data_IF_343067700873
#
_entry.id   IF_343067700873
#
_cell.length_a   1.000
_cell.length_b   1.000
_cell.length_c   1.000
_cell.angle_alpha   90.00
_cell.angle_beta   90.00
_cell.angle_gamma   90.00
#
_symmetry.space_group_name_H-M   'P 1'
#
loop_
_entity.id
_entity.type
_entity.pdbx_description
1 polymer ?
#
# COMPACT_ATOMS: atom_id res chain seq x y z
N UNK A 1 -22.09 -8.28 2.44
CA UNK A 1 -22.65 -7.75 1.37
C UNK A 1 -23.34 -9.00 0.21
N UNK A 2 -24.10 -7.79 -0.78
CA UNK A 2 -24.20 -8.81 -1.89
C UNK A 2 -24.14 -8.17 -2.99
N UNK A 3 -22.99 -9.46 -4.03
CA UNK A 3 -22.70 -8.05 -5.40
C UNK A 3 -23.35 -9.38 -6.84
N UNK A 4 -24.87 -9.21 -7.39
CA UNK A 4 -25.20 -9.72 -8.45
C UNK A 4 -25.96 -11.13 -7.75
N UNK A 5 -26.46 -11.37 -6.39
CA UNK A 5 -26.97 -12.63 -5.87
C UNK A 5 -25.76 -13.23 -5.07
N UNK A 6 -24.57 -13.00 -5.64
CA UNK A 6 -23.59 -13.68 -4.47
C UNK A 6 -23.06 -12.69 -3.20
N UNK A 7 -23.38 -13.66 -2.18
CA UNK A 7 -22.51 -13.00 -0.88
C UNK A 7 -20.96 -12.87 -0.73
N UNK A 8 -20.80 -11.86 -0.45
CA UNK A 8 -19.39 -11.34 -0.40
C UNK A 8 -19.10 -10.02 1.21
N UNK A 9 -17.35 -10.50 1.16
CA UNK A 9 -17.10 -9.67 2.36
C UNK A 9 -16.70 -8.83 1.22
N UNK A 10 -16.80 -7.49 2.30
CA UNK A 10 -16.30 -6.09 1.35
C UNK A 10 -15.37 -5.69 2.37
N UNK A 11 -13.89 -4.99 1.83
CA UNK A 11 -13.48 -4.70 2.71
C UNK A 11 -13.17 -3.47 2.03
N UNK A 12 -12.48 -2.41 2.47
CA UNK A 12 -11.90 -1.01 1.91
C UNK A 12 -11.55 0.15 3.30
N UNK A 13 -10.16 0.89 2.78
CA UNK A 13 -10.25 2.01 3.38
C UNK A 13 -10.15 3.34 2.67
N UNK A 14 -9.62 4.48 3.59
CA UNK A 14 -9.54 5.53 3.14
C UNK A 14 -8.44 6.01 3.33
N UNK A 15 -7.43 6.36 3.40
CA UNK A 15 -5.83 6.80 3.92
C UNK A 15 -5.21 5.31 4.77
N UNK A 16 -4.42 6.00 5.39
CA UNK A 16 -3.55 5.25 6.29
C UNK A 16 -4.16 3.94 6.69
N UNK A 17 -3.66 2.88 7.33
CA UNK A 17 -4.13 2.00 8.52
C UNK A 17 -3.52 1.88 9.63
N UNK A 18 -4.22 2.07 10.66
CA UNK A 18 -4.41 2.82 12.35
C UNK A 18 -3.58 0.71 12.86
N UNK A 19 -3.82 0.89 14.17
CA UNK A 19 -4.06 -0.19 15.14
C UNK A 19 -5.63 -0.71 14.61
N UNK A 20 -6.38 -0.27 15.39
CA UNK A 20 -7.71 -0.22 15.27
C UNK A 20 -8.20 -0.88 14.16
N UNK A 21 -8.02 -0.44 12.78
CA UNK A 21 -7.99 -0.54 11.61
C UNK A 21 -7.61 -2.05 11.09
N UNK A 22 -6.06 -2.12 11.23
CA UNK A 22 -5.86 -3.63 11.50
C UNK A 22 -6.21 -4.72 11.93
N UNK A 23 -6.52 -4.36 13.27
CA UNK A 23 -7.32 -5.10 14.13
C UNK A 23 -8.75 -6.05 13.59
N UNK A 24 -9.41 -4.86 13.22
CA UNK A 24 -10.56 -5.14 12.74
C UNK A 24 -10.57 -6.00 11.16
N UNK A 25 -9.71 -5.28 10.79
CA UNK A 25 -9.52 -5.62 9.36
C UNK A 25 -9.14 -7.26 9.79
N UNK A 26 -8.78 -7.57 10.29
CA UNK A 26 -7.99 -9.41 10.86
C UNK A 26 -8.91 -9.93 11.27
N UNK A 27 -9.97 -9.54 11.88
CA UNK A 27 -10.55 -10.52 12.46
C UNK A 27 -11.88 -10.76 11.32
N UNK A 28 -12.30 -9.31 10.70
CA UNK A 28 -13.47 -9.60 9.74
C UNK A 28 -12.89 -10.46 8.66
N UNK A 29 -11.65 -10.38 8.37
CA UNK A 29 -10.90 -11.50 7.40
C UNK A 29 -11.33 -13.18 7.61
N UNK A 30 -10.48 -12.86 8.61
CA UNK A 30 -11.16 -14.60 10.04
C UNK A 30 -12.49 -14.86 9.55
N UNK A 31 -13.30 -14.17 9.96
CA UNK A 31 -14.88 -14.63 9.74
C UNK A 31 -14.74 -14.94 8.47
N UNK A 32 -15.02 -13.86 7.57
CA UNK A 32 -15.07 -14.56 5.89
C UNK A 32 -14.65 -15.82 5.52
N UNK A 33 -13.39 -15.86 5.90
CA UNK A 33 -12.90 -17.16 5.81
C UNK A 33 -13.19 -18.46 6.02
N UNK A 34 -13.85 -18.55 7.77
CA UNK A 34 -14.85 -19.19 8.86
C UNK A 34 -15.70 -19.72 8.00
N UNK A 35 -16.54 -18.59 7.31
CA UNK A 35 -17.98 -18.73 6.65
C UNK A 35 -17.92 -18.91 5.25
N UNK A 36 -16.87 -18.90 4.42
CA UNK A 36 -16.79 -19.51 3.70
C UNK A 36 -16.81 -18.68 2.54
N UNK A 37 -16.82 -17.01 2.38
CA UNK A 37 -17.59 -16.35 2.19
C UNK A 37 -16.23 -14.86 1.58
N UNK A 38 -16.59 -15.30 -0.32
CA UNK A 38 -14.97 -14.56 -1.15
C UNK A 38 -15.26 -13.31 -0.20
N UNK A 39 -13.83 -12.27 -0.63
CA UNK A 39 -13.60 -11.29 0.03
C UNK A 39 -13.19 -10.21 -1.37
N UNK A 40 -14.06 -9.41 -1.27
CA UNK A 40 -13.27 -7.89 -1.98
C UNK A 40 -12.48 -6.78 -1.48
N UNK A 41 -11.47 -6.19 -1.38
CA UNK A 41 -10.71 -5.84 -1.05
C UNK A 41 -10.59 -4.10 -2.05
N UNK A 42 -11.00 -3.27 -1.70
CA UNK A 42 -11.19 -1.96 -1.90
C UNK A 42 -9.68 -1.33 -1.69
N UNK A 43 -8.54 -1.65 -2.09
CA UNK A 43 -7.15 -0.36 -1.29
C UNK A 43 -7.55 1.21 -2.05
N UNK A 44 -7.65 2.21 -0.92
CA UNK A 44 -7.07 3.76 -1.22
C UNK A 44 -6.39 3.75 -0.04
N UNK A 45 -5.00 3.52 0.04
CA UNK A 45 -4.06 3.32 1.46
C UNK A 45 -3.00 3.78 0.91
N UNK A 46 -2.16 4.72 2.04
CA UNK A 46 -0.45 5.29 1.61
C UNK A 46 -0.17 4.66 2.73
N UNK A 47 -0.36 3.38 3.15
CA UNK A 47 0.36 2.70 4.04
C UNK A 47 -0.18 2.40 4.80
N UNK A 48 0.43 1.92 6.13
CA UNK A 48 0.40 1.48 8.05
C UNK A 48 0.75 2.77 8.53
N UNK A 49 0.07 3.52 9.38
CA UNK A 49 0.48 5.00 10.44
C UNK A 49 1.99 4.37 10.56
N UNK A 50 3.06 5.27 11.32
CA UNK A 50 3.71 5.59 11.24
C UNK A 50 4.14 6.31 12.43
N UNK A 51 5.11 6.14 13.48
CA UNK A 51 5.33 7.15 14.20
C UNK A 51 5.20 6.44 15.84
N UNK A 52 5.85 7.01 17.03
CA UNK A 52 6.15 6.60 18.33
C UNK A 52 4.55 6.46 18.61
N UNK A 53 3.81 7.05 18.88
CA UNK A 53 2.07 6.79 19.20
C UNK A 53 1.79 5.56 18.76
N UNK A 54 1.96 5.64 17.15
CA UNK A 54 0.98 4.12 17.11
C UNK A 54 2.09 2.78 17.28
N UNK A 55 3.68 3.36 16.89
CA UNK A 55 4.31 2.04 17.61
C UNK A 55 4.01 1.54 19.06
N UNK A 56 3.81 2.40 20.21
CA UNK A 56 3.37 2.38 20.95
C UNK A 56 1.88 1.43 21.72
N UNK A 57 1.33 1.92 20.36
CA UNK A 57 -0.41 1.42 20.33
C UNK A 57 0.04 -0.01 19.35
N UNK A 58 1.11 -0.30 19.05
CA UNK A 58 1.34 -2.27 18.45
C UNK A 58 1.16 -2.02 17.22
N UNK A 59 1.53 -1.07 16.64
CA UNK A 59 0.95 -1.03 14.96
C UNK A 59 1.76 -2.44 14.32
N UNK A 60 2.83 -2.52 14.72
CA UNK A 60 3.80 -3.75 14.29
C UNK A 60 3.02 -4.93 14.26
N UNK A 61 2.95 -5.49 15.75
CA UNK A 61 1.93 -6.12 16.12
C UNK A 61 0.14 -6.10 15.53
N UNK A 62 -0.33 -4.94 15.13
CA UNK A 62 -1.89 -5.74 14.41
C UNK A 62 -1.57 -5.72 13.30
N UNK A 63 -0.26 -4.62 12.15
CA UNK A 63 -0.06 -4.74 11.38
C UNK A 63 0.25 -6.18 10.69
N UNK A 64 0.88 -6.82 11.25
CA UNK A 64 1.50 -7.76 11.33
C UNK A 64 0.42 -9.40 11.08
N UNK A 65 -0.60 -9.41 11.98
CA UNK A 65 -2.04 -10.00 12.13
C UNK A 65 -2.94 -9.55 11.30
N UNK A 66 -3.36 -8.97 10.42
CA UNK A 66 -3.69 -8.21 9.04
C UNK A 66 -2.99 -8.83 8.39
N UNK A 67 -1.98 -8.58 7.72
CA UNK A 67 -1.30 -9.38 6.82
C UNK A 67 -1.30 -11.24 6.99
N UNK A 68 -0.86 -11.50 7.90
CA UNK A 68 -1.30 -12.89 8.25
C UNK A 68 -2.53 -13.36 8.06
N UNK A 69 -3.67 -12.46 8.41
CA UNK A 69 -5.15 -13.18 8.00
C UNK A 69 -4.95 -12.98 6.40
N UNK A 70 -5.01 -11.45 5.30
CA UNK A 70 -4.58 -11.65 4.61
C UNK A 70 -4.30 -12.64 3.40
N UNK A 71 -2.90 -13.68 4.45
CA UNK A 71 -2.01 -14.46 3.58
C UNK A 71 -2.93 -15.92 3.50
N UNK A 72 -3.16 -15.71 4.90
CA UNK A 72 -3.96 -17.33 4.97
C UNK A 72 -5.55 -17.51 4.81
N UNK A 73 -5.62 -17.08 3.97
CA UNK A 73 -7.97 -16.55 2.62
C UNK A 73 -7.36 -17.72 2.75
N UNK A 74 -8.32 -18.57 2.22
CA UNK A 74 -8.61 -19.62 1.53
C UNK A 74 -9.77 -19.44 0.82
N UNK A 75 -10.85 -18.22 1.20
CA UNK A 75 -11.84 -18.22 0.07
C UNK A 75 -11.36 -17.37 -1.00
N UNK A 76 -11.82 -17.12 -2.16
CA UNK A 76 -11.38 -16.05 -3.20
C UNK A 76 -11.11 -14.89 -2.78
N UNK A 77 -10.49 -14.27 -3.21
CA UNK A 77 -9.57 -12.63 -3.30
C UNK A 77 -9.95 -12.23 -4.52
N UNK A 78 -10.91 -11.32 -4.45
CA UNK A 78 -10.75 -10.19 -5.23
C UNK A 78 -10.31 -8.60 -4.85
N UNK A 79 -9.49 -7.68 -5.88
CA UNK A 79 -8.63 -6.85 -5.37
C UNK A 79 -8.98 -5.98 -6.18
N UNK A 80 -9.82 -4.44 -5.99
CA UNK A 80 -10.09 -3.59 -7.10
C UNK A 80 -9.42 -2.55 -6.74
N UNK A 81 -8.17 -1.75 -7.05
CA UNK A 81 -7.81 -0.28 -6.67
C UNK A 81 -8.45 0.56 -6.91
N UNK A 82 -9.37 1.04 -6.12
CA UNK A 82 -9.71 2.47 -6.30
C UNK A 82 -9.43 3.86 -6.25
N UNK A 83 -7.78 3.93 -5.52
CA UNK A 83 -7.09 4.79 -5.44
C UNK A 83 -5.75 4.49 -5.00
N UNK A 84 -4.96 5.54 -4.00
CA UNK A 84 -3.37 5.21 -3.91
C UNK A 84 -3.76 3.47 -3.12
N UNK A 85 -2.48 2.87 -3.73
CA UNK A 85 -2.02 1.93 -3.07
C UNK A 85 -0.26 1.57 -2.59
N UNK A 86 0.26 1.96 -1.86
CA UNK A 86 1.05 1.97 -1.77
C UNK A 86 2.04 1.27 -0.49
N UNK A 87 2.81 0.77 -0.42
CA UNK A 87 4.17 0.04 0.28
C UNK A 87 3.65 -1.14 0.80
N UNK A 88 3.68 -1.32 2.27
CA UNK A 88 3.52 -2.38 2.98
C UNK A 88 1.28 -2.03 3.28
N UNK A 89 1.09 -0.95 3.19
CA UNK A 89 -0.24 -0.74 3.27
C UNK A 89 -1.35 -1.53 1.94
N UNK A 90 -0.35 -1.79 0.93
CA UNK A 90 -0.57 -2.94 -0.76
C UNK A 90 -0.24 -4.39 0.26
N UNK A 91 0.03 -4.69 1.37
CA UNK A 91 0.37 -5.92 1.17
C UNK A 91 -1.40 -6.37 2.10
N UNK A 92 -1.50 -5.43 3.04
CA UNK A 92 -2.63 -5.53 4.05
C UNK A 92 -3.72 -5.76 3.27
N UNK A 93 -4.12 -4.74 2.12
CA UNK A 93 -5.16 -4.71 1.27
C UNK A 93 -5.40 -5.86 0.30
N UNK A 94 -4.38 -6.79 0.23
CA UNK A 94 -4.46 -8.27 -0.75
C UNK A 94 -3.87 -7.29 -2.18
N UNK A 95 -3.10 -6.63 -1.97
CA UNK A 95 -2.15 -6.28 -3.65
C UNK A 95 -1.27 -7.78 -3.84
N UNK A 96 -0.93 -7.01 -5.24
CA UNK A 96 -0.42 -8.07 -5.74
C UNK A 96 0.61 -9.26 -5.66
N UNK A 97 1.56 -8.73 -4.70
CA UNK A 97 1.94 -10.13 -3.61
C UNK A 97 1.38 -10.81 -2.82
N UNK A 98 -0.01 -11.06 -2.45
CA UNK A 98 -1.06 -11.52 -2.02
C UNK A 98 -1.82 -12.41 -2.83
N UNK A 99 -1.29 -12.39 -4.29
CA UNK A 99 -1.86 -13.40 -4.87
C UNK A 99 -3.19 -13.96 -5.28
N UNK A 100 -4.21 -12.03 -5.21
CA UNK A 100 -5.46 -12.87 -5.04
C UNK A 100 -6.08 -13.16 -6.81
N UNK A 101 -7.27 -13.68 -6.59
CA UNK A 101 -7.65 -14.69 -8.09
C UNK A 101 -8.05 -13.14 -9.06
N UNK A 102 -8.25 -12.03 -8.70
CA UNK A 102 -8.38 -11.08 -9.44
C UNK A 102 -7.72 -9.74 -9.00
N UNK A 103 -7.14 -9.38 -9.66
CA UNK A 103 -6.38 -7.73 -9.16
C UNK A 103 -6.80 -6.71 -10.83
N UNK A 104 -7.74 -5.87 -10.47
CA UNK A 104 -8.41 -4.83 -11.09
C UNK A 104 -8.03 -3.80 -10.78
N UNK A 105 -7.34 -2.11 -11.63
CA UNK A 105 -7.58 -0.89 -11.21
C UNK A 105 -8.56 -0.44 -12.00
N UNK A 106 -8.71 1.29 -11.06
CA UNK A 106 -9.39 1.98 -11.92
C UNK A 106 -8.55 3.32 -12.29
N UNK A 107 -9.17 3.76 -13.65
CA UNK A 107 -8.36 4.57 -14.70
C UNK A 107 -6.89 5.51 -13.20
N UNK A 108 -7.96 6.07 -12.06
CA UNK A 108 -7.13 6.81 -11.59
C UNK A 108 -6.13 6.56 -10.41
N UNK A 109 -6.72 5.07 -10.31
CA UNK A 109 -5.96 4.41 -9.52
C UNK A 109 -3.90 4.31 -9.52
N UNK A 110 -3.36 4.84 -8.48
CA UNK A 110 -1.68 4.73 -8.41
C UNK A 110 -1.56 3.74 -6.91
N UNK A 111 -0.23 3.15 -8.07
CA UNK A 111 0.81 2.20 -6.95
C UNK A 111 2.10 2.58 -7.52
N UNK A 112 2.26 1.78 -5.86
CA UNK A 112 4.43 2.28 -6.34
C UNK A 112 4.71 1.87 -4.69
N UNK A 113 6.00 2.23 -4.20
CA UNK A 113 6.75 2.00 -3.14
C UNK A 113 6.24 2.64 -1.99
N UNK A 114 5.75 4.01 -2.45
CA UNK A 114 5.60 5.56 -1.79
C UNK A 114 5.02 6.30 -2.71
N UNK A 115 4.42 7.41 -2.01
CA UNK A 115 3.39 8.68 -2.48
C UNK A 115 4.70 9.39 -3.49
N UNK A 116 4.76 10.16 -4.68
CA UNK A 116 5.66 10.42 -5.17
C UNK A 116 5.90 11.95 -4.29
N UNK A 117 5.61 12.48 -3.59
CA UNK A 117 5.73 13.57 -2.65
C UNK A 117 6.78 12.80 -1.56
N UNK A 118 6.24 12.20 -0.94
CA UNK A 118 7.43 10.88 0.33
C UNK A 118 9.04 10.70 -0.38
N UNK A 119 8.61 10.24 -1.72
CA UNK A 119 9.50 9.59 -2.59
C UNK A 119 10.62 10.85 -2.30
N UNK A 120 9.97 11.93 -3.32
CA UNK A 120 10.99 13.11 -2.91
C UNK A 120 11.67 13.59 -1.79
N UNK A 121 11.12 13.45 -0.70
CA UNK A 121 11.71 14.11 0.66
C UNK A 121 12.82 12.74 0.79
N UNK A 122 12.39 11.65 0.59
CA UNK A 122 13.19 10.23 1.28
C UNK A 122 14.35 10.71 -0.08
N UNK A 123 14.57 10.40 -1.25
CA UNK A 123 15.53 10.76 -2.13
C UNK A 123 16.84 11.94 -1.96
N UNK A 124 15.79 13.60 -1.79
CA UNK A 124 16.62 14.65 -1.33
C UNK A 124 17.37 14.30 -0.14
N UNK A 125 16.94 13.39 0.86
CA UNK A 125 17.43 13.38 2.22
C UNK A 125 19.09 12.36 1.84
N UNK A 126 18.72 11.23 1.72
CA UNK A 126 19.84 10.62 1.00
C UNK A 126 20.59 11.02 0.27
N UNK A 127 20.52 11.64 -0.66
CA UNK A 127 21.17 12.52 -2.02
C UNK A 127 22.47 13.84 -1.29
N UNK A 128 21.68 14.32 -0.13
CA UNK A 128 22.01 15.65 1.32
C UNK A 128 23.02 14.59 2.18
N UNK A 129 22.63 13.70 2.12
CA UNK A 129 23.72 12.48 3.24
C UNK A 129 25.01 12.04 2.56
N UNK A 130 25.06 11.65 1.40
CA UNK A 130 25.27 11.29 0.34
C UNK A 130 26.71 12.47 0.29
N UNK A 131 26.01 13.45 -0.31
CA UNK A 131 27.21 14.84 -0.85
C UNK A 131 27.89 15.09 0.87
N UNK A 132 27.17 14.80 1.89
CA UNK A 132 28.31 15.21 3.02
C UNK A 132 29.05 14.33 3.10
N UNK A 133 28.88 13.29 3.10
CA UNK A 133 29.93 11.96 3.14
C UNK A 133 31.33 12.12 2.07
N UNK A 134 30.68 12.77 1.02
CA UNK A 134 31.96 12.65 -0.19
C UNK A 134 32.86 14.05 -0.14
N UNK A 135 32.09 15.52 1.02
CA UNK A 135 32.61 16.62 0.97
C UNK A 135 32.45 17.24 0.11
N UNK A 136 31.27 16.91 -0.45
CA UNK A 136 30.76 18.05 -1.52
C UNK A 136 29.38 18.80 -1.11
N UNK A 137 29.47 20.66 -1.22
CA UNK A 137 28.76 21.56 -0.06
C UNK A 137 27.43 21.31 -0.84
N UNK A 138 26.07 21.35 0.14
CA UNK A 138 25.05 20.77 0.10
C UNK A 138 23.95 21.94 -0.47
N UNK A 139 24.73 23.25 -0.29
CA UNK A 139 23.82 24.47 -0.58
C UNK A 139 23.37 24.24 -2.33
N UNK A 140 23.93 22.89 -3.40
CA UNK A 140 23.77 23.29 -4.77
C UNK A 140 23.18 22.32 -5.13
N UNK A 141 22.46 21.41 -4.10
CA UNK A 141 21.31 20.58 -5.18
C UNK A 141 20.13 21.41 -4.90
N UNK A 142 19.34 21.72 -5.67
CA UNK A 142 18.24 22.09 -5.63
C UNK A 142 17.21 21.27 -5.54
N UNK A 143 16.39 21.11 -4.66
CA UNK A 143 14.71 20.06 -4.66
C UNK A 143 13.87 19.87 -6.54
N UNK A 144 14.19 20.76 -6.72
CA UNK A 144 13.46 20.59 -8.41
C UNK A 144 14.33 19.69 -9.22
N UNK A 145 15.68 20.06 -8.74
CA UNK A 145 16.43 18.43 -9.59
C UNK A 145 16.01 17.10 -9.79
N UNK A 146 15.66 16.84 -8.20
CA UNK A 146 15.63 15.70 -7.56
C UNK A 146 14.12 15.13 -8.27
N UNK A 147 13.14 15.95 -7.97
CA UNK A 147 11.98 15.98 -8.55
C UNK A 147 11.33 15.09 -9.60
N UNK A 148 11.85 16.10 -10.69
CA UNK A 148 11.95 15.37 -12.32
C UNK A 148 12.56 14.44 -12.47
N UNK A 149 13.52 14.30 -12.03
CA UNK A 149 14.49 12.78 -12.28
C UNK A 149 13.30 11.45 -11.68
N UNK A 150 12.70 12.00 -10.61
CA UNK A 150 11.96 11.11 -9.68
C UNK A 150 10.19 10.92 -10.56
N UNK A 151 10.00 12.04 -11.04
CA UNK A 151 9.07 12.20 -11.76
C UNK A 151 8.87 10.86 -12.71
N UNK A 152 9.90 11.07 -14.10
CA UNK A 152 10.52 9.95 -14.65
C UNK A 152 11.11 8.53 -14.49
N UNK A 153 11.12 8.33 -13.14
CA UNK A 153 11.80 6.74 -12.94
C UNK A 153 10.31 6.43 -12.16
N UNK A 154 8.85 7.39 -11.32
CA UNK A 154 7.74 6.58 -11.59
C UNK A 154 7.18 6.39 -12.55
N UNK A 155 7.10 6.97 -13.50
CA UNK A 155 6.37 6.86 -14.59
C UNK A 155 7.01 5.73 -15.46
N UNK A 156 8.42 5.26 -15.60
CA UNK A 156 8.83 4.63 -16.30
C UNK A 156 8.41 3.32 -15.57
N UNK A 157 8.40 3.19 -14.44
CA UNK A 157 8.10 1.95 -13.60
C UNK A 157 6.30 2.03 -13.68
N UNK A 158 5.80 2.65 -13.38
CA UNK A 158 4.10 2.85 -14.27
C UNK A 158 3.81 1.85 -15.44
N UNK A 159 4.86 2.74 -16.38
CA UNK A 159 4.74 2.15 -18.17
C UNK A 159 5.00 0.69 -18.18
N UNK A 160 6.23 0.48 -17.34
CA UNK A 160 6.54 -1.30 -17.32
C UNK A 160 5.19 -2.20 -17.10
N UNK A 161 5.17 -1.68 -15.93
CA UNK A 161 4.11 -2.55 -15.25
C UNK A 161 2.62 -2.70 -15.95
N UNK A 162 2.12 -1.78 -16.72
CA UNK A 162 1.02 -1.37 -17.41
C UNK A 162 1.52 -2.42 -19.21
N UNK A 163 3.15 -2.68 -19.63
CA UNK A 163 3.14 -3.02 -20.77
C UNK A 163 3.48 -4.87 -20.40
N UNK A 164 3.26 -4.88 -19.14
CA UNK A 164 3.23 -6.62 -18.71
C UNK A 164 2.16 -6.95 -18.79
N UNK A 165 1.09 -6.80 -18.95
CA UNK A 165 -0.07 -6.79 -19.17
C UNK A 165 -0.77 -7.18 -20.43
#
# INVERSE_FOLDING_TARGET
GAIMGHQVGIIGNNGPLDPKGATKAAHFLQSCDQAQVPVVFLPHTTGFMVGTEYEQAGMIKHGSKMIQAVTNLRVPKLSLYIGASFGAGNYGMCGYAFDPDFLLTWPNAITGVMGGEQAAITMAQVARASAKRKGIDVDDLSISSVTEHETFFIDSINSEILRGL
#
